data_IF_755604147934
#
_entry.id   IF_755604147934
#
_cell.length_a   1.000
_cell.length_b   1.000
_cell.length_c   1.000
_cell.angle_alpha   90.00
_cell.angle_beta   90.00
_cell.angle_gamma   90.00
#
_symmetry.space_group_name_H-M   'P 1'
#
loop_
_entity.id
_entity.type
_entity.pdbx_description
1 polymer ?
#
# COMPACT_ATOMS: atom_id res chain seq x y z
N UNK A 1 26.96 33.33 -56.04
CA UNK A 1 26.26 33.84 -54.31
C UNK A 1 25.31 33.29 -53.97
N UNK A 2 24.39 33.46 -55.04
CA UNK A 2 23.06 32.36 -55.06
C UNK A 2 22.84 31.13 -54.22
N UNK A 3 23.84 30.50 -54.98
CA UNK A 3 24.59 28.79 -54.93
C UNK A 3 24.54 28.58 -53.24
N UNK A 4 25.31 29.25 -52.76
CA UNK A 4 25.89 29.23 -51.34
C UNK A 4 24.33 29.49 -49.70
N UNK A 5 24.22 30.23 -50.21
CA UNK A 5 22.42 30.93 -49.43
C UNK A 5 21.72 29.19 -48.93
N UNK A 6 21.30 29.11 -50.43
CA UNK A 6 20.58 27.42 -50.40
C UNK A 6 21.09 26.30 -49.24
N UNK A 7 22.91 26.58 -49.40
CA UNK A 7 23.12 25.58 -48.68
C UNK A 7 23.33 25.97 -47.11
N UNK A 8 23.29 27.18 -46.93
CA UNK A 8 23.67 27.53 -45.78
C UNK A 8 22.09 27.62 -44.75
N UNK A 9 20.90 27.66 -45.51
CA UNK A 9 19.55 27.44 -44.83
C UNK A 9 19.25 25.93 -44.64
N UNK A 10 19.65 25.27 -45.45
CA UNK A 10 19.22 23.49 -45.61
C UNK A 10 20.03 23.11 -44.00
N UNK A 11 21.80 23.42 -43.69
CA UNK A 11 22.44 23.17 -42.62
C UNK A 11 21.64 23.52 -41.07
N UNK A 12 20.75 24.85 -41.37
CA UNK A 12 20.18 25.01 -39.87
C UNK A 12 18.98 24.28 -39.96
N UNK A 13 18.72 23.86 -40.97
CA UNK A 13 17.01 23.14 -40.53
C UNK A 13 17.20 21.68 -40.02
N UNK A 14 18.51 21.34 -40.31
CA UNK A 14 19.41 19.80 -39.86
C UNK A 14 19.40 20.22 -38.61
N UNK A 15 20.31 20.73 -38.11
CA UNK A 15 20.47 21.39 -36.69
C UNK A 15 19.47 21.38 -35.44
N UNK A 16 18.33 22.24 -36.07
CA UNK A 16 17.11 22.44 -35.55
C UNK A 16 16.64 20.83 -35.22
N UNK A 17 16.49 19.93 -36.23
CA UNK A 17 15.57 18.58 -36.19
C UNK A 17 16.61 17.45 -35.61
N UNK A 18 17.70 17.58 -35.52
CA UNK A 18 19.08 16.57 -34.32
C UNK A 18 18.45 17.58 -33.05
N UNK A 19 18.64 18.76 -32.39
CA UNK A 19 18.57 19.16 -31.35
C UNK A 19 17.22 19.08 -30.45
N UNK A 20 16.20 19.50 -31.36
CA UNK A 20 14.54 18.71 -31.31
C UNK A 20 14.23 17.05 -30.84
N UNK A 21 14.73 16.27 -31.66
CA UNK A 21 15.27 14.75 -31.41
C UNK A 21 16.13 14.41 -30.03
N UNK A 22 16.76 15.10 -29.65
CA UNK A 22 17.81 15.08 -28.48
C UNK A 22 17.18 15.23 -27.58
N UNK A 23 16.13 16.30 -27.57
CA UNK A 23 15.77 17.09 -25.86
C UNK A 23 14.55 16.69 -26.11
N UNK A 24 13.24 16.06 -26.98
CA UNK A 24 12.71 14.80 -26.80
C UNK A 24 13.15 13.43 -26.19
N UNK A 25 14.31 13.07 -26.63
CA UNK A 25 14.99 11.58 -25.85
C UNK A 25 15.03 11.87 -25.02
N UNK A 26 15.69 13.13 -24.40
CA UNK A 26 16.12 13.26 -22.82
C UNK A 26 14.66 13.64 -22.13
N UNK A 27 13.65 13.77 -22.37
CA UNK A 27 12.38 14.49 -21.54
C UNK A 27 11.84 13.31 -21.59
N UNK A 28 11.62 12.27 -22.44
CA UNK A 28 11.42 10.74 -22.18
C UNK A 28 12.17 9.65 -21.35
N UNK A 29 13.78 10.39 -21.40
CA UNK A 29 14.15 9.22 -20.51
C UNK A 29 14.06 10.41 -19.05
N UNK A 30 14.09 10.95 -18.84
CA UNK A 30 13.64 11.75 -17.25
C UNK A 30 12.41 11.72 -16.53
N UNK A 31 11.32 11.28 -18.18
CA UNK A 31 9.78 10.91 -17.37
C UNK A 31 9.82 9.44 -16.84
N UNK A 32 10.75 8.72 -17.66
CA UNK A 32 11.04 7.17 -17.30
C UNK A 32 11.42 7.09 -15.83
N UNK A 33 12.78 7.71 -16.03
CA UNK A 33 13.43 7.70 -14.22
C UNK A 33 12.59 8.13 -13.38
N UNK A 34 11.82 9.36 -13.46
CA UNK A 34 10.78 9.88 -12.58
C UNK A 34 9.60 8.80 -12.38
N UNK A 35 9.13 8.02 -12.97
CA UNK A 35 7.74 6.97 -13.06
C UNK A 35 8.65 5.77 -12.10
N UNK A 36 9.76 5.39 -12.99
CA UNK A 36 10.02 4.43 -12.28
C UNK A 36 10.67 4.34 -10.77
N UNK A 37 11.12 5.56 -10.30
CA UNK A 37 11.56 5.83 -8.78
C UNK A 37 10.32 6.13 -8.03
N UNK A 38 9.03 6.30 -8.80
CA UNK A 38 7.81 6.54 -8.52
C UNK A 38 7.20 4.92 -7.73
N UNK A 39 7.50 4.24 -8.90
CA UNK A 39 6.79 2.93 -8.32
C UNK A 39 7.92 2.25 -7.55
N UNK A 40 9.18 2.23 -7.44
CA UNK A 40 9.95 1.69 -6.31
C UNK A 40 9.42 2.48 -4.93
N UNK A 41 9.47 3.78 -4.44
CA UNK A 41 9.33 4.36 -3.63
C UNK A 41 7.72 3.83 -2.81
N UNK A 42 6.45 4.31 -4.10
CA UNK A 42 5.66 3.88 -3.58
C UNK A 42 5.33 2.52 -3.34
N UNK A 43 6.11 1.16 -3.64
CA UNK A 43 5.97 -0.08 -2.86
C UNK A 43 6.20 -0.18 -1.72
N UNK A 44 7.16 0.78 -0.98
CA UNK A 44 7.51 0.84 0.31
C UNK A 44 6.56 1.50 0.93
N UNK A 45 5.77 2.19 0.30
CA UNK A 45 4.23 2.94 1.24
C UNK A 45 3.58 2.18 1.31
N UNK A 46 3.03 1.12 0.05
CA UNK A 46 2.18 0.43 -0.21
C UNK A 46 2.47 -1.05 0.09
N UNK A 47 2.81 -1.35 1.08
CA UNK A 47 3.78 -2.96 1.28
C UNK A 47 2.70 -4.30 0.99
N UNK A 48 1.34 -3.73 1.09
CA UNK A 48 0.04 -4.55 1.10
C UNK A 48 -0.26 -5.07 -0.71
N UNK A 49 0.39 -3.64 -1.30
CA UNK A 49 0.30 -3.54 -2.61
C UNK A 49 1.30 -4.01 -3.19
N UNK A 50 2.62 -3.94 -2.88
CA UNK A 50 3.71 -4.54 -2.85
C UNK A 50 3.42 -6.05 -3.05
N UNK A 51 2.91 -6.74 -2.22
CA UNK A 51 2.91 -8.30 -1.57
C UNK A 51 1.86 -8.75 -2.79
N UNK A 52 0.56 -8.09 -2.78
CA UNK A 52 0.30 -8.29 -4.48
C UNK A 52 0.28 -8.36 -5.69
N UNK A 53 1.50 -7.88 -6.17
CA UNK A 53 2.85 -7.32 -7.20
C UNK A 53 3.46 -8.61 -7.31
N UNK A 54 4.03 -9.39 -6.10
CA UNK A 54 4.85 -10.21 -5.61
C UNK A 54 5.98 -9.50 -5.74
N UNK A 55 6.20 -8.12 -5.41
CA UNK A 55 7.55 -7.28 -5.36
C UNK A 55 7.99 -7.80 -3.39
N UNK A 56 8.42 -8.85 -3.07
CA UNK A 56 8.32 -9.75 -2.12
C UNK A 56 9.16 -8.66 -0.91
N UNK A 57 9.79 -7.70 -1.19
CA UNK A 57 10.81 -6.83 -0.36
C UNK A 57 10.05 -6.78 0.60
N UNK A 58 8.78 -6.13 1.07
CA UNK A 58 8.44 -5.70 2.13
C UNK A 58 7.09 -6.09 3.10
N UNK A 59 7.40 -7.57 2.70
CA UNK A 59 6.08 -8.44 3.07
C UNK A 59 6.45 -8.76 4.87
N UNK A 60 7.50 -8.24 5.80
CA UNK A 60 6.94 -7.90 6.67
C UNK A 60 6.71 -6.41 7.29
N UNK A 61 6.60 -5.81 6.69
CA UNK A 61 6.02 -4.16 6.18
C UNK A 61 4.31 -4.44 6.52
N UNK A 62 3.74 -3.54 7.73
CA UNK A 62 2.26 -3.06 7.49
C UNK A 62 2.04 -2.13 8.60
N UNK A 63 2.36 -0.61 7.54
CA UNK A 63 2.52 0.61 8.03
C UNK A 63 0.84 1.21 9.08
N UNK A 64 1.09 1.77 9.60
CA UNK A 64 -0.07 2.41 10.34
C UNK A 64 -0.91 3.18 9.49
N UNK A 65 -1.11 3.25 8.13
CA UNK A 65 -1.66 4.14 6.99
C UNK A 65 -2.65 5.21 7.82
N UNK A 66 -3.27 5.16 8.54
CA UNK A 66 -4.56 5.90 9.49
C UNK A 66 -3.48 6.79 10.21
N UNK A 67 -2.76 6.78 10.33
CA UNK A 67 -1.99 7.45 11.74
C UNK A 67 -1.47 8.94 10.78
N UNK A 68 -1.94 10.29 11.79
CA UNK A 68 -1.92 11.32 11.28
C UNK A 68 -0.02 11.32 10.34
N UNK A 69 0.85 10.90 11.18
CA UNK A 69 2.02 10.95 11.03
C UNK A 69 2.27 10.14 9.78
N UNK A 70 1.71 9.36 9.27
CA UNK A 70 2.04 8.61 8.05
C UNK A 70 1.34 9.13 6.91
N UNK A 71 0.39 9.92 7.18
CA UNK A 71 -0.40 10.47 5.92
C UNK A 71 0.13 12.01 5.85
N UNK A 72 0.67 12.54 7.05
CA UNK A 72 1.67 13.79 6.39
C UNK A 72 3.25 12.89 5.43
N UNK A 73 3.92 11.73 5.87
CA UNK A 73 4.73 11.05 5.21
C UNK A 73 3.95 11.16 3.52
N UNK A 74 2.73 10.20 3.46
CA UNK A 74 2.00 10.41 1.99
C UNK A 74 2.13 11.47 1.65
N UNK A 75 1.67 12.79 2.13
CA UNK A 75 1.93 13.81 1.61
C UNK A 75 2.91 14.96 1.25
N UNK A 76 4.20 14.53 2.08
CA UNK A 76 4.94 14.95 1.46
C UNK A 76 5.78 13.95 0.26
N UNK A 77 5.55 12.87 0.03
CA UNK A 77 5.32 11.78 -0.84
C UNK A 77 5.26 12.19 -2.39
N UNK A 78 3.98 12.57 -2.40
CA UNK A 78 3.20 13.00 -3.61
C UNK A 78 3.70 14.31 -4.15
N UNK A 79 3.80 15.63 -2.63
CA UNK A 79 3.88 16.90 -3.33
C UNK A 79 5.78 16.52 -4.26
N UNK A 80 6.57 15.70 -3.19
CA UNK A 80 7.92 15.65 -4.16
C UNK A 80 7.57 15.33 -5.76
N UNK A 81 6.75 13.94 -5.97
CA UNK A 81 7.26 13.86 -7.44
C UNK A 81 6.07 15.02 -8.32
N UNK A 82 4.67 15.24 -7.87
CA UNK A 82 4.40 16.21 -8.24
C UNK A 82 5.34 17.68 -8.65
N UNK A 83 6.42 18.16 -7.82
CA UNK A 83 7.30 19.07 -8.29
C UNK A 83 8.19 18.03 -9.37
N UNK A 84 8.66 17.07 -8.93
CA UNK A 84 9.82 15.95 -10.00
C UNK A 84 8.68 16.16 -10.82
N UNK A 85 7.54 16.19 -11.45
CA UNK A 85 6.52 15.91 -12.87
C UNK A 85 6.74 17.18 -13.68
N UNK A 86 6.28 18.38 -12.88
CA UNK A 86 7.00 19.61 -13.43
C UNK A 86 7.91 20.11 -14.09
N UNK A 87 9.10 19.27 -13.80
CA UNK A 87 10.18 19.09 -14.37
C UNK A 87 10.27 19.42 -15.94
N UNK A 88 9.18 18.22 -16.23
CA UNK A 88 9.23 17.85 -17.39
C UNK A 88 8.57 18.10 -18.50
N UNK A 89 9.16 18.58 -19.58
CA UNK A 89 8.75 19.52 -20.85
C UNK A 89 7.54 18.90 -21.42
N UNK A 90 6.35 18.93 -21.16
CA UNK A 90 5.42 18.39 -21.36
C UNK A 90 5.07 18.46 -23.04
N UNK A 91 5.10 19.44 -23.73
CA UNK A 91 4.80 19.49 -25.21
C UNK A 91 5.57 18.81 -26.13
N UNK A 92 6.99 18.10 -25.63
CA UNK A 92 8.05 17.82 -26.26
C UNK A 92 7.67 15.67 -26.02
N UNK A 93 6.44 15.55 -25.21
CA UNK A 93 5.92 14.56 -25.03
C UNK A 93 5.03 13.72 -26.25
N UNK A 94 5.05 12.59 -26.34
CA UNK A 94 4.63 11.89 -27.58
C UNK A 94 3.61 11.04 -27.02
N UNK A 95 2.68 9.94 -27.87
CA UNK A 95 2.58 8.68 -27.73
C UNK A 95 2.35 8.35 -26.06
N UNK A 96 2.92 6.91 -26.04
CA UNK A 96 3.04 6.62 -24.46
C UNK A 96 3.66 7.43 -23.43
N UNK A 97 4.65 8.49 -23.94
CA UNK A 97 5.47 9.04 -22.65
C UNK A 97 4.46 9.97 -22.16
N UNK A 98 3.76 10.62 -23.06
CA UNK A 98 2.31 11.38 -22.71
C UNK A 98 1.07 10.73 -22.36
N UNK A 99 0.93 9.99 -22.25
CA UNK A 99 0.22 8.80 -21.57
C UNK A 99 0.49 8.69 -20.53
N UNK A 100 1.84 8.62 -20.22
CA UNK A 100 2.24 8.06 -18.90
C UNK A 100 2.61 9.63 -17.78
N UNK A 101 2.91 10.01 -18.75
CA UNK A 101 2.84 12.03 -17.71
C UNK A 101 1.63 11.83 -17.30
N UNK A 102 0.45 12.14 -17.87
CA UNK A 102 -0.68 12.38 -17.60
C UNK A 102 -1.60 11.50 -16.32
N UNK A 103 -1.36 9.93 -16.72
CA UNK A 103 -1.44 9.42 -15.33
C UNK A 103 -1.07 9.87 -14.49
N UNK A 104 0.58 9.69 -14.56
CA UNK A 104 1.17 10.06 -13.14
C UNK A 104 0.55 11.31 -12.28
N UNK A 105 -0.08 12.43 -13.30
CA UNK A 105 -0.31 13.76 -12.85
C UNK A 105 -1.19 13.37 -12.36
N UNK A 106 -2.67 12.85 -13.04
CA UNK A 106 -3.69 12.45 -12.24
C UNK A 106 -3.97 11.59 -11.34
N UNK A 107 -2.75 10.50 -11.13
CA UNK A 107 -2.85 9.72 -10.03
C UNK A 107 -2.33 10.64 -8.77
N UNK A 108 -1.27 11.87 -8.93
CA UNK A 108 -0.68 12.17 -7.86
C UNK A 108 -1.50 13.24 -7.39
N UNK A 109 -2.31 14.33 -8.20
CA UNK A 109 -3.49 14.88 -7.89
C UNK A 109 -4.58 14.25 -7.09
N UNK A 110 -4.77 13.22 -7.46
CA UNK A 110 -6.26 12.75 -6.89
C UNK A 110 -5.81 12.15 -5.51
N UNK A 111 -4.82 11.53 -5.49
CA UNK A 111 -4.21 11.42 -4.18
C UNK A 111 -3.82 12.30 -2.95
N UNK A 112 -3.20 13.67 -3.62
CA UNK A 112 -2.89 14.43 -3.14
C UNK A 112 -4.40 15.03 -2.68
N UNK A 113 -5.25 15.14 -2.96
CA UNK A 113 -6.82 15.78 -2.89
C UNK A 113 -7.37 14.69 -1.56
N UNK A 114 -7.32 13.47 -2.11
CA UNK A 114 -7.64 11.93 -1.01
C UNK A 114 -6.95 12.51 0.12
N UNK A 115 -5.78 13.13 0.56
CA UNK A 115 -5.15 13.36 1.43
C UNK A 115 -5.56 14.29 2.60
N UNK A 116 -6.85 15.71 1.67
CA UNK A 116 -7.64 16.07 2.42
C UNK A 116 -8.89 16.15 3.41
N UNK A 117 -9.50 14.23 3.11
CA UNK A 117 -10.83 14.31 3.56
C UNK A 117 -9.99 13.16 5.09
N UNK A 118 -10.89 13.62 6.06
CA UNK A 118 -10.18 13.08 6.97
C UNK A 118 -10.54 11.44 7.15
N UNK A 119 -10.61 10.68 6.44
CA UNK A 119 -11.24 9.32 6.43
C UNK A 119 -10.63 8.83 7.41
N UNK A 120 -9.27 8.76 7.52
CA UNK A 120 -8.74 8.01 8.66
C UNK A 120 -9.09 8.17 10.32
N UNK A 121 -9.96 8.79 10.24
CA UNK A 121 -11.15 8.85 11.42
C UNK A 121 -12.87 8.03 10.71
N UNK A 122 -12.60 7.25 10.05
CA UNK A 122 -13.31 6.47 9.71
C UNK A 122 -12.41 5.02 9.19
N UNK A 123 -11.97 4.24 9.74
CA UNK A 123 -10.87 3.59 9.27
C UNK A 123 -11.86 2.17 8.94
N UNK A 124 -12.77 1.62 9.81
CA UNK A 124 -13.85 0.60 9.75
C UNK A 124 -14.83 0.38 8.52
N UNK A 125 -14.86 -0.52 7.48
CA UNK A 125 -16.10 -0.81 6.71
C UNK A 125 -16.23 -2.18 6.35
N UNK A 126 -17.40 -2.34 6.09
CA UNK A 126 -17.63 -3.72 6.35
C UNK A 126 -17.80 -4.33 4.71
N UNK A 127 -16.72 -3.73 3.91
CA UNK A 127 -16.36 -4.42 2.77
C UNK A 127 -15.55 -4.21 2.29
N UNK A 128 -14.32 -3.55 3.17
CA UNK A 128 -12.85 -3.48 2.85
C UNK A 128 -12.01 -3.32 3.65
N UNK A 129 -12.97 -3.29 4.94
CA UNK A 129 -11.69 -3.07 6.47
C UNK A 129 -10.54 -3.85 6.15
N UNK A 130 -9.61 -3.23 7.11
CA UNK A 130 -8.56 -3.68 6.86
C UNK A 130 -8.80 -5.03 7.85
N UNK A 131 -9.54 -5.31 8.76
CA UNK A 131 -9.79 -6.78 9.17
C UNK A 131 -10.08 -8.27 8.04
N UNK A 132 -10.75 -7.67 7.18
CA UNK A 132 -10.90 -8.37 6.16
C UNK A 132 -9.95 -8.66 5.21
N UNK A 133 -8.73 -7.71 4.94
CA UNK A 133 -7.99 -7.70 4.01
C UNK A 133 -6.95 -8.71 5.03
N UNK A 134 -6.46 -8.12 5.96
CA UNK A 134 -5.72 -8.98 6.86
C UNK A 134 -6.01 -10.82 6.91
N UNK A 135 -7.18 -10.57 7.40
CA UNK A 135 -7.78 -12.29 7.67
C UNK A 135 -7.26 -13.22 5.69
N UNK A 136 -7.40 -12.33 4.75
CA UNK A 136 -7.19 -13.08 3.45
C UNK A 136 -5.63 -13.38 3.30
N UNK A 137 -4.98 -12.33 3.74
CA UNK A 137 -3.35 -12.30 3.84
C UNK A 137 -3.43 -13.19 4.71
N UNK A 138 -3.37 -13.55 6.03
CA UNK A 138 -2.83 -14.50 6.85
C UNK A 138 -3.97 -16.02 6.85
N UNK A 139 -4.68 -16.36 6.02
CA UNK A 139 -5.34 -17.21 5.44
C UNK A 139 -4.22 -17.95 4.87
N UNK A 140 -3.40 -18.15 4.06
CA UNK A 140 -2.51 -19.15 3.48
C UNK A 140 -2.88 -19.11 2.07
N UNK A 141 -4.05 -18.75 1.62
CA UNK A 141 -4.57 -18.85 -0.08
C UNK A 141 -4.26 -17.43 -0.78
N UNK A 142 -4.05 -16.33 -0.45
CA UNK A 142 -3.69 -15.05 -1.06
C UNK A 142 -2.32 -14.61 -1.54
N UNK A 143 -2.21 -13.38 -1.54
CA UNK A 143 -0.84 -12.76 -2.51
C UNK A 143 0.14 -12.58 -1.37
N UNK A 144 0.18 -13.04 0.21
CA UNK A 144 1.13 -13.01 1.13
C UNK A 144 1.77 -14.53 0.83
N UNK A 145 2.68 -14.56 0.65
CA UNK A 145 3.97 -15.89 0.33
C UNK A 145 3.98 -16.56 1.78
N UNK A 146 3.60 -17.99 1.95
CA UNK A 146 4.26 -19.01 2.78
C UNK A 146 4.88 -20.19 2.28
N UNK A 147 6.26 -19.91 1.99
CA UNK A 147 7.00 -20.81 0.93
C UNK A 147 8.32 -21.48 1.65
N UNK A 148 8.64 -20.09 2.38
CA UNK A 148 9.89 -20.54 3.23
C UNK A 148 9.46 -20.07 4.77
N UNK A 149 10.87 -20.57 6.04
CA UNK A 149 10.54 -19.89 7.14
C UNK A 149 10.61 -18.28 7.36
N UNK A 150 11.45 -17.58 6.70
CA UNK A 150 11.42 -16.03 6.53
C UNK A 150 9.91 -15.61 6.25
N UNK A 151 9.38 -16.43 5.22
CA UNK A 151 7.56 -16.27 5.09
C UNK A 151 7.12 -15.76 6.27
N UNK A 152 6.78 -16.70 6.95
CA UNK A 152 6.30 -17.27 8.30
C UNK A 152 6.46 -15.99 9.13
N UNK A 153 8.27 -15.70 9.72
CA UNK A 153 8.78 -14.57 10.20
C UNK A 153 8.38 -13.45 9.68
N UNK A 154 7.98 -13.22 8.70
CA UNK A 154 7.57 -11.46 8.19
C UNK A 154 6.20 -11.75 8.49
N UNK A 155 5.20 -12.11 8.34
CA UNK A 155 3.86 -12.64 8.23
C UNK A 155 3.84 -12.35 10.30
N UNK A 156 4.43 -13.12 11.41
CA UNK A 156 4.10 -12.42 12.36
C UNK A 156 4.64 -11.08 12.86
N UNK A 157 5.55 -10.47 11.75
CA UNK A 157 5.95 -8.94 12.39
C UNK A 157 4.56 -8.51 11.78
N UNK A 158 4.20 -8.60 10.59
CA UNK A 158 2.44 -8.02 10.81
C UNK A 158 1.52 -8.19 11.40
N UNK A 159 1.15 -9.47 11.85
CA UNK A 159 0.69 -9.34 13.23
C UNK A 159 0.86 -8.28 14.08
N UNK A 160 1.82 -7.88 14.88
CA UNK A 160 2.05 -7.31 15.69
C UNK A 160 1.75 -5.75 15.24
N UNK A 161 2.34 -5.57 14.11
CA UNK A 161 1.85 -4.50 13.33
C UNK A 161 0.38 -4.38 12.96
N UNK A 162 -0.46 -5.22 13.20
CA UNK A 162 -1.78 -4.96 12.58
C UNK A 162 -2.92 -4.73 14.40
N UNK A 163 -1.93 -5.29 14.92
CA UNK A 163 -2.02 -4.84 16.41
C UNK A 163 -2.53 -3.58 16.84
N UNK A 164 -1.18 -2.94 16.62
CA UNK A 164 -0.89 -1.44 16.65
C UNK A 164 -1.84 -0.60 15.96
N UNK A 165 -1.86 -1.17 14.21
CA UNK A 165 -3.32 -0.69 13.58
C UNK A 165 -4.28 -0.34 14.20
N UNK A 166 -4.45 -1.83 14.55
CA UNK A 166 -6.25 -1.72 15.35
C UNK A 166 -6.34 -0.41 16.87
N UNK A 167 -5.03 -0.70 17.49
CA UNK A 167 -5.63 0.34 18.38
C UNK A 167 -5.33 1.85 17.97
N UNK A 168 -4.99 1.74 17.04
CA UNK A 168 -5.19 3.79 16.18
C UNK A 168 -6.19 3.64 15.42
N UNK A 169 -6.48 2.53 15.01
CA UNK A 169 -8.36 2.58 14.56
C UNK A 169 -9.22 3.33 15.52
N UNK A 170 -8.96 2.38 16.92
CA UNK A 170 -10.20 3.06 17.68
C UNK A 170 -9.93 4.68 18.30
N UNK A 171 -8.40 4.62 18.19
CA UNK A 171 -8.15 6.35 18.68
C UNK A 171 -9.10 7.27 17.63
N UNK A 172 -8.77 6.89 16.71
CA UNK A 172 -9.20 7.53 15.31
C UNK A 172 -10.61 7.73 15.29
N UNK A 173 -11.41 6.65 15.61
CA UNK A 173 -12.47 6.56 15.18
C UNK A 173 -13.44 7.38 16.72
N UNK A 174 -12.70 7.22 18.00
CA UNK A 174 -12.66 8.08 19.30
C UNK A 174 -12.82 9.53 18.53
N UNK A 175 -11.69 10.25 17.85
CA UNK A 175 -11.49 11.81 17.32
C UNK A 175 -12.50 11.67 16.61
N UNK A 176 -12.55 10.97 15.43
CA UNK A 176 -13.96 11.33 14.04
C UNK A 176 -15.31 11.44 15.70
N UNK A 177 -16.01 10.68 16.21
CA UNK A 177 -16.96 10.88 17.23
C UNK A 177 -16.96 12.01 17.93
N UNK A 178 -15.59 13.00 18.54
CA UNK A 178 -15.43 13.94 19.23
C UNK A 178 -15.68 15.23 17.79
N UNK A 179 -15.64 14.46 16.84
CA UNK A 179 -15.76 15.99 15.63
C UNK A 179 -17.19 15.55 14.60
N UNK A 180 -18.22 14.66 15.23
CA UNK A 180 -19.40 14.30 14.50
C UNK A 180 -18.92 13.75 13.15
N UNK A 181 -17.79 12.87 12.81
CA UNK A 181 -17.20 12.40 11.89
C UNK A 181 -17.15 10.65 12.09
N UNK A 182 -18.55 10.56 11.48
CA UNK A 182 -18.94 8.96 12.10
C UNK A 182 -19.17 8.07 11.03
N UNK A 183 -19.31 6.98 10.79
CA UNK A 183 -20.07 6.03 9.92
C UNK A 183 -21.70 5.81 10.27
N UNK A 184 -22.18 6.00 9.36
CA UNK A 184 -23.79 5.26 9.00
C UNK A 184 -23.93 3.90 10.18
N UNK A 185 -24.45 3.92 11.39
CA UNK A 185 -24.81 2.82 12.23
C UNK A 185 -25.03 1.75 11.98
N UNK A 186 -25.80 1.17 10.73
CA UNK A 186 -26.28 -0.13 9.81
C UNK A 186 -24.56 -0.59 9.32
N UNK A 187 -23.79 0.68 8.91
CA UNK A 187 -22.33 -0.45 8.83
C UNK A 187 -21.59 -0.79 10.01
N UNK A 188 -22.29 -0.23 10.79
CA UNK A 188 -21.03 -0.57 11.82
C UNK A 188 -21.91 -2.16 12.22
N UNK A 189 -23.35 -2.37 12.75
CA UNK A 189 -23.87 -3.23 12.47
C UNK A 189 -23.35 -4.50 11.87
N UNK A 190 -23.49 -4.22 10.47
CA UNK A 190 -22.63 -5.21 9.51
C UNK A 190 -21.28 -5.56 9.95
N UNK A 191 -20.29 -4.74 10.54
CA UNK A 191 -19.09 -5.23 10.98
C UNK A 191 -18.61 -5.52 12.19
N UNK A 192 -19.47 -5.63 13.22
CA UNK A 192 -19.37 -6.09 14.51
C UNK A 192 -19.36 -7.81 14.23
N UNK A 193 -20.03 -8.38 13.68
CA UNK A 193 -20.20 -9.67 13.42
C UNK A 193 -18.81 -10.34 13.12
N UNK A 194 -18.15 -9.52 11.57
CA UNK A 194 -17.17 -9.78 10.96
C UNK A 194 -15.71 -9.86 11.90
N UNK A 195 -15.94 -8.99 12.94
CA UNK A 195 -14.80 -9.00 13.92
C UNK A 195 -14.56 -10.49 14.83
N UNK A 196 -16.40 -10.63 15.10
CA UNK A 196 -16.48 -11.83 16.54
C UNK A 196 -16.33 -13.00 15.82
N UNK A 197 -16.67 -12.82 13.94
CA UNK A 197 -15.96 -14.30 13.47
C UNK A 197 -14.68 -14.40 13.28
N UNK A 198 -13.95 -13.62 13.57
CA UNK A 198 -12.49 -13.72 13.41
C UNK A 198 -11.74 -13.82 14.90
N UNK A 199 -12.71 -14.45 15.97
CA UNK A 199 -11.56 -14.70 17.27
C UNK A 199 -11.42 -16.15 17.15
N UNK A 200 -11.17 -16.71 17.41
CA UNK A 200 -11.07 -18.17 17.75
C UNK A 200 -10.93 -18.98 18.72
N UNK A 201 -12.08 -19.38 19.27
CA UNK A 201 -12.18 -20.30 20.19
C UNK A 201 -10.77 -21.46 20.92
N UNK A 202 -10.71 -21.73 19.89
CA UNK A 202 -9.41 -22.73 19.52
C UNK A 202 -8.33 -22.14 18.24
N UNK A 203 -7.20 -22.49 18.28
CA UNK A 203 -6.04 -21.87 17.23
C UNK A 203 -6.17 -22.53 16.22
N UNK A 204 -6.74 -24.02 16.31
CA UNK A 204 -6.77 -24.87 14.89
C UNK A 204 -7.84 -24.27 14.09
N UNK A 205 -8.74 -23.48 14.79
CA UNK A 205 -10.39 -22.94 14.26
C UNK A 205 -10.28 -21.65 13.25
N UNK A 206 -9.00 -20.75 13.74
CA UNK A 206 -8.66 -19.47 13.61
C UNK A 206 -7.91 -19.54 11.94
N UNK A 207 -8.68 -18.84 11.36
CA UNK A 207 -8.61 -18.17 9.78
C UNK A 207 -6.52 -18.44 8.95
N UNK A 208 -6.01 -17.43 10.39
CA UNK A 208 -4.27 -17.50 10.19
C UNK A 208 -3.74 -18.76 10.90
N UNK A 209 -4.41 -19.60 11.71
CA UNK A 209 -3.47 -21.22 11.51
C UNK A 209 -3.91 -21.96 10.78
N UNK A 210 -4.14 -21.33 9.45
CA UNK A 210 -4.25 -22.04 8.15
C UNK A 210 -3.05 -22.01 7.34
N UNK A 211 -1.68 -21.45 7.65
CA UNK A 211 -0.54 -21.29 6.90
C UNK A 211 0.65 -22.84 7.64
N UNK A 212 -0.17 -22.76 8.80
CA UNK A 212 0.17 -23.61 10.08
C UNK A 212 0.18 -25.18 9.67
N UNK A 213 -1.16 -25.15 9.21
CA UNK A 213 -1.63 -26.65 8.89
C UNK A 213 -1.13 -27.34 7.55
N UNK A 214 -0.18 -26.13 6.70
CA UNK A 214 0.21 -26.27 5.34
C UNK A 214 1.30 -25.69 5.29
N UNK A 215 2.17 -26.07 6.37
CA UNK A 215 3.87 -26.23 5.86
C UNK A 215 4.29 -26.91 5.08
N UNK A 216 5.33 -26.04 4.33
CA UNK A 216 6.23 -27.47 3.43
C UNK A 216 7.24 -28.43 4.06
N UNK A 217 6.39 -29.35 3.62
CA UNK A 217 7.70 -30.63 3.98
C UNK A 217 8.88 -30.45 3.94
N UNK A 218 9.68 -29.67 3.33
CA UNK A 218 10.89 -28.93 3.25
C UNK A 218 11.55 -28.23 4.97
N UNK A 219 10.75 -27.96 5.27
CA UNK A 219 10.59 -27.64 6.89
C UNK A 219 11.77 -28.78 7.61
N UNK A 220 12.27 -27.93 8.44
CA UNK A 220 12.48 -28.72 9.83
C UNK A 220 12.33 -29.11 10.49
N UNK A 221 11.63 -29.98 10.99
CA UNK A 221 10.92 -30.34 12.76
C UNK A 221 11.03 -28.91 13.67
N UNK A 222 12.36 -28.74 13.90
CA UNK A 222 12.77 -27.55 14.71
C UNK A 222 11.84 -26.31 14.17
N UNK A 223 12.00 -25.93 12.81
CA UNK A 223 11.24 -24.96 12.46
C UNK A 223 9.91 -24.92 12.63
N UNK A 224 9.11 -26.30 12.44
CA UNK A 224 7.85 -26.64 12.36
C UNK A 224 7.19 -26.06 13.90
N UNK A 225 7.95 -26.80 14.51
CA UNK A 225 7.64 -26.55 16.16
C UNK A 225 7.87 -24.97 16.39
N UNK A 226 8.68 -24.34 15.76
CA UNK A 226 9.10 -22.80 16.68
C UNK A 226 7.82 -22.29 16.32
N UNK A 227 7.56 -22.13 14.80
CA UNK A 227 6.29 -21.53 13.98
C UNK A 227 5.08 -21.71 14.28
N UNK A 228 4.74 -23.11 14.68
CA UNK A 228 3.66 -23.78 15.58
C UNK A 228 3.17 -22.76 16.53
N UNK A 229 4.03 -22.85 17.63
CA UNK A 229 4.72 -21.94 19.07
C UNK A 229 4.08 -20.71 18.84
N UNK A 230 4.95 -20.00 18.02
CA UNK A 230 4.61 -18.28 17.71
C UNK A 230 3.88 -18.34 16.97
N UNK A 231 2.60 -18.76 16.09
CA UNK A 231 1.72 -18.33 15.51
C UNK A 231 0.16 -18.73 16.51
N UNK A 232 0.16 -19.52 17.38
CA UNK A 232 -0.27 -19.93 18.10
C UNK A 232 -0.29 -18.73 19.54
N UNK A 233 0.61 -18.13 19.92
CA UNK A 233 0.60 -17.64 20.63
C UNK A 233 0.32 -16.24 19.93
N UNK A 234 0.66 -16.10 18.98
CA UNK A 234 -0.11 -14.30 18.13
C UNK A 234 -1.20 -14.37 18.12
N UNK A 235 -1.94 -15.52 17.57
CA UNK A 235 -3.29 -15.96 17.51
C UNK A 235 -4.38 -15.58 18.66
N UNK A 236 -3.81 -16.07 19.91
CA UNK A 236 -4.87 -16.46 20.60
C UNK A 236 -4.30 -15.14 21.86
N UNK A 237 -2.80 -14.78 21.92
CA UNK A 237 -2.38 -13.47 22.56
C UNK A 237 -2.72 -12.03 21.91
N UNK A 238 -2.56 -12.19 20.63
CA UNK A 238 -2.14 -10.56 19.61
C UNK A 238 -3.67 -10.36 19.13
N UNK A 239 -4.02 -11.30 17.93
CA UNK A 239 -5.01 -11.25 17.10
C UNK A 239 -6.66 -11.38 18.15
N UNK A 240 -6.78 -12.67 18.75
CA UNK A 240 -8.30 -12.73 19.36
C UNK A 240 -8.08 -12.20 20.48
N UNK A 241 -7.60 -10.96 21.34
CA UNK A 241 -7.76 -9.88 22.26
C UNK A 241 -8.30 -8.30 21.50
N UNK A 242 -7.52 -7.98 20.47
CA UNK A 242 -7.37 -7.17 19.54
C UNK A 242 -8.69 -7.21 18.76
N UNK A 243 -8.93 -8.31 18.14
CA UNK A 243 -10.51 -8.43 17.25
C UNK A 243 -11.17 -7.75 18.47
N UNK A 244 -11.70 -8.55 19.68
CA UNK A 244 -12.25 -8.66 21.02
C UNK A 244 -12.49 -7.08 21.42
N UNK A 245 -11.70 -6.60 21.43
CA UNK A 245 -10.96 -4.96 21.54
C UNK A 245 -11.87 -4.16 20.84
N UNK A 246 -11.69 -4.17 19.77
CA UNK A 246 -12.34 -3.62 18.70
C UNK A 246 -13.87 -3.89 18.42
N UNK A 247 -14.64 -4.75 18.22
CA UNK A 247 -15.84 -5.58 18.33
C UNK A 247 -16.82 -5.31 19.91
N UNK A 248 -16.02 -4.87 20.68
CA UNK A 248 -16.56 -4.38 22.08
C UNK A 248 -16.58 -2.94 21.96
N UNK A 249 -15.70 -2.40 21.61
CA UNK A 249 -15.68 -0.80 21.19
C UNK A 249 -16.83 -0.64 19.71
N UNK A 250 -16.95 -1.29 19.06
CA UNK A 250 -18.03 -1.25 17.91
C UNK A 250 -19.42 -1.08 18.53
N UNK A 251 -19.41 -2.22 19.25
CA UNK A 251 -20.95 -2.27 20.39
C UNK A 251 -21.72 -1.47 21.15
N UNK A 252 -20.38 -0.40 21.93
CA UNK A 252 -20.88 0.17 22.70
C UNK A 252 -21.01 1.82 22.73
N UNK A 253 -20.20 1.95 21.49
CA UNK A 253 -19.99 3.55 21.25
C UNK A 253 -20.99 3.66 20.07
#
# INVERSE_FOLDING_TARGET
MKKYLFIACALFIISCSENRKQSIKDTSVLLKEITDDYYQERMRYFPLEATANAYNRYNDLLPIDISDAYIDTLRQFYHRYSEKLLTINKPELTGQDLISYEVLQYILNTEEEGLKFPSNLMPVNQFWGMHLTFSQLGSGTSSQPFKTVKDYDNFLKRITAFVAYQDTSIGNMKRGMLQGIVPARILIERTIPQYKSLIASKVEESVFYGPIKNMPDSFSDTDKERLTIAYSKAILQELNPSFEKMSVFLEKE
#
